data_IF_915698269204
#
_entry.id   IF_915698269204
#
_cell.length_a   1.000
_cell.length_b   1.000
_cell.length_c   1.000
_cell.angle_alpha   90.00
_cell.angle_beta   90.00
_cell.angle_gamma   90.00
#
_symmetry.space_group_name_H-M   'P 1'
#
loop_
_entity.id
_entity.type
_entity.pdbx_description
1 polymer ?
2 polymer ?
3 water ?
#
# COMPACT_ATOMS: atom_id res chain seq x y z
N UNK A 15 9.24 7.69 -10.32
CA UNK A 15 8.77 8.59 -9.29
C UNK A 15 8.20 7.84 -8.08
N UNK A 16 7.88 6.57 -8.26
CA UNK A 16 7.32 5.79 -7.16
C UNK A 16 8.41 5.16 -6.28
N UNK A 17 9.51 4.75 -6.92
CA UNK A 17 10.62 4.21 -6.17
C UNK A 17 11.22 5.28 -5.25
N UNK A 18 11.22 6.53 -5.71
CA UNK A 18 11.82 7.63 -4.95
C UNK A 18 10.96 8.05 -3.76
N UNK A 19 9.68 7.80 -3.86
CA UNK A 19 8.72 8.04 -2.83
C UNK A 19 8.89 6.97 -1.77
N UNK A 20 8.99 5.76 -2.24
CA UNK A 20 9.16 4.59 -1.38
C UNK A 20 10.50 4.64 -0.66
N UNK A 21 11.53 5.11 -1.36
CA UNK A 21 12.84 5.26 -0.73
C UNK A 21 12.83 6.28 0.41
N UNK A 22 12.08 7.36 0.27
CA UNK A 22 12.09 8.32 1.37
C UNK A 22 11.25 7.87 2.54
N UNK A 23 10.26 7.02 2.29
CA UNK A 23 9.56 6.39 3.38
C UNK A 23 10.51 5.44 4.12
N UNK A 24 11.37 4.77 3.36
CA UNK A 24 12.34 3.86 3.95
C UNK A 24 13.32 4.63 4.84
N UNK A 25 13.85 5.75 4.32
CA UNK A 25 14.74 6.63 5.08
C UNK A 25 14.03 7.23 6.29
N UNK A 26 12.75 7.53 6.15
CA UNK A 26 11.97 8.01 7.28
C UNK A 26 11.91 6.94 8.37
N UNK A 27 11.66 5.69 7.98
CA UNK A 27 11.60 4.59 8.94
C UNK A 27 12.91 4.47 9.69
N UNK A 28 14.02 4.53 8.97
CA UNK A 28 15.33 4.41 9.60
C UNK A 28 15.60 5.58 10.52
N UNK A 29 15.23 6.79 10.10
CA UNK A 29 15.42 7.97 10.95
C UNK A 29 14.61 7.86 12.23
N UNK A 30 13.35 7.41 12.10
CA UNK A 30 12.48 7.30 13.27
C UNK A 30 12.93 6.20 14.23
N UNK A 31 13.44 5.09 13.69
CA UNK A 31 14.00 4.04 14.54
C UNK A 31 15.24 4.58 15.28
N UNK A 32 16.05 5.37 14.58
CA UNK A 32 17.27 5.91 15.16
C UNK A 32 16.99 6.89 16.30
N UNK A 33 15.94 7.69 16.14
CA UNK A 33 15.49 8.59 17.20
C UNK A 33 14.99 7.81 18.40
N UNK A 34 14.25 6.74 18.14
CA UNK A 34 13.60 5.99 19.22
C UNK A 34 14.61 5.21 20.06
N UNK A 35 15.64 4.66 19.41
CA UNK A 35 16.60 3.79 20.10
C UNK A 35 17.96 4.43 20.33
N UNK A 36 18.12 5.70 19.94
CA UNK A 36 19.42 6.35 19.87
C UNK A 36 20.44 5.48 19.16
N UNK A 37 20.04 4.98 18.00
CA UNK A 37 20.88 4.15 17.17
C UNK A 37 21.45 4.98 16.05
N UNK A 38 22.31 4.37 15.25
CA UNK A 38 22.86 5.05 14.09
C UNK A 38 22.84 4.15 12.86
N UNK A 39 21.73 3.47 12.62
CA UNK A 39 21.58 2.68 11.40
C UNK A 39 21.69 3.58 10.19
N UNK A 40 22.38 3.11 9.16
CA UNK A 40 22.47 3.89 7.95
C UNK A 40 21.72 3.20 6.82
N UNK A 41 20.69 3.85 6.30
CA UNK A 41 19.92 3.29 5.18
C UNK A 41 20.81 2.92 4.00
N UNK A 42 20.61 1.73 3.44
CA UNK A 42 21.33 1.35 2.23
C UNK A 42 20.37 1.22 1.05
N UNK A 43 19.31 0.41 1.20
CA UNK A 43 18.41 0.22 0.08
C UNK A 43 17.12 -0.45 0.48
N UNK A 44 16.12 -0.30 -0.38
CA UNK A 44 14.86 -1.01 -0.21
C UNK A 44 14.94 -2.29 -1.01
N UNK A 45 14.56 -3.41 -0.40
CA UNK A 45 14.63 -4.67 -1.13
C UNK A 45 13.22 -5.16 -1.49
N UNK A 46 12.21 -4.71 -0.76
CA UNK A 46 10.84 -5.12 -1.06
C UNK A 46 9.88 -4.08 -0.50
N UNK A 47 8.86 -3.72 -1.27
CA UNK A 47 7.91 -2.71 -0.82
C UNK A 47 6.52 -3.11 -1.24
N UNK A 48 5.57 -2.97 -0.33
CA UNK A 48 4.17 -3.19 -0.64
C UNK A 48 3.37 -1.99 -0.14
N UNK A 49 2.57 -1.36 -1.02
CA UNK A 49 1.66 -0.31 -0.58
C UNK A 49 0.24 -0.85 -0.45
N UNK A 50 -0.36 -0.71 0.73
CA UNK A 50 -1.68 -1.25 0.96
C UNK A 50 -2.65 -0.20 1.47
N UNK A 51 -3.66 0.12 0.67
CA UNK A 51 -4.70 1.07 1.06
C UNK A 51 -5.81 0.35 1.83
N UNK A 52 -6.08 0.81 3.03
CA UNK A 52 -7.07 0.18 3.90
C UNK A 52 -8.36 0.98 3.86
N UNK A 53 -9.46 0.34 3.46
CA UNK A 53 -10.73 1.05 3.32
C UNK A 53 -11.76 0.53 4.33
N UNK A 54 -11.30 -0.07 5.42
CA UNK A 54 -12.19 -0.77 6.33
C UNK A 54 -12.65 0.11 7.49
N UNK A 55 -12.07 1.30 7.62
CA UNK A 55 -12.40 2.19 8.75
C UNK A 55 -13.06 3.48 8.29
N UNK A 56 -13.32 4.40 9.22
CA UNK A 56 -13.99 5.65 8.88
C UNK A 56 -13.11 6.56 8.01
N UNK A 57 -11.79 6.48 8.24
CA UNK A 57 -10.83 7.32 7.52
C UNK A 57 -9.89 6.47 6.71
N UNK A 58 -9.68 6.85 5.46
CA UNK A 58 -8.78 6.11 4.57
C UNK A 58 -7.35 6.29 5.07
N UNK A 59 -6.56 5.23 5.01
CA UNK A 59 -5.14 5.37 5.29
C UNK A 59 -4.40 4.35 4.46
N UNK A 60 -3.08 4.51 4.41
CA UNK A 60 -2.21 3.65 3.63
C UNK A 60 -1.15 3.04 4.56
N UNK A 61 -0.89 1.73 4.44
CA UNK A 61 0.24 1.08 5.09
C UNK A 61 1.33 0.77 4.09
N UNK A 62 2.58 1.07 4.42
CA UNK A 62 3.69 0.56 3.64
C UNK A 62 4.39 -0.55 4.40
N UNK A 63 4.50 -1.72 3.77
CA UNK A 63 5.32 -2.81 4.31
C UNK A 63 6.62 -2.82 3.55
N UNK A 64 7.71 -2.58 4.27
CA UNK A 64 9.01 -2.32 3.64
C UNK A 64 10.04 -3.28 4.19
N UNK A 65 10.77 -3.97 3.32
CA UNK A 65 11.97 -4.65 3.76
C UNK A 65 13.15 -3.85 3.21
N UNK A 66 14.01 -3.39 4.11
CA UNK A 66 15.14 -2.56 3.72
C UNK A 66 16.43 -3.09 4.31
N UNK A 67 17.53 -2.67 3.70
CA UNK A 67 18.86 -2.97 4.17
C UNK A 67 19.49 -1.70 4.74
N UNK A 68 20.20 -1.85 5.85
CA UNK A 68 20.81 -0.73 6.53
C UNK A 68 22.04 -1.25 7.25
N UNK A 69 23.05 -0.41 7.41
CA UNK A 69 24.28 -0.81 8.08
C UNK A 69 24.21 -0.53 9.57
N UNK A 70 24.57 -1.53 10.35
CA UNK A 70 24.65 -1.44 11.80
C UNK A 70 26.06 -1.79 12.23
N UNK A 71 26.87 -0.79 12.55
CA UNK A 71 28.26 -1.03 12.88
C UNK A 71 29.01 -1.64 11.70
N UNK A 72 28.79 -1.07 10.53
CA UNK A 72 29.48 -1.54 9.33
C UNK A 72 29.11 -2.96 8.89
N UNK A 73 28.00 -3.49 9.38
CA UNK A 73 27.45 -4.74 8.86
C UNK A 73 26.06 -4.48 8.29
N UNK A 74 25.82 -4.93 7.06
CA UNK A 74 24.51 -4.80 6.44
C UNK A 74 23.56 -5.83 7.01
N UNK A 75 22.39 -5.37 7.43
CA UNK A 75 21.34 -6.25 7.93
C UNK A 75 20.01 -5.88 7.27
N UNK A 76 19.08 -6.82 7.28
CA UNK A 76 17.75 -6.58 6.76
C UNK A 76 16.78 -6.22 7.87
N UNK A 77 15.86 -5.31 7.57
CA UNK A 77 14.87 -4.91 8.54
C UNK A 77 13.51 -4.91 7.87
N UNK A 78 12.47 -5.22 8.65
CA UNK A 78 11.09 -5.10 8.20
C UNK A 78 10.45 -3.92 8.92
N UNK A 79 9.86 -3.01 8.15
CA UNK A 79 9.28 -1.80 8.73
C UNK A 79 7.83 -1.66 8.26
N UNK A 80 6.98 -1.10 9.11
CA UNK A 80 5.61 -0.78 8.71
C UNK A 80 5.39 0.70 8.91
N UNK A 81 5.04 1.40 7.84
CA UNK A 81 4.81 2.83 7.97
C UNK A 81 3.37 3.17 7.66
N UNK A 82 2.69 3.81 8.62
CA UNK A 82 1.32 4.26 8.45
C UNK A 82 1.34 5.64 7.83
N UNK A 83 0.47 5.84 6.85
CA UNK A 83 0.37 7.13 6.17
C UNK A 83 -1.10 7.52 6.13
N UNK A 84 -1.41 8.72 6.60
CA UNK A 84 -2.77 9.24 6.51
C UNK A 84 -3.26 9.39 5.07
N UNK A 85 -4.49 8.95 4.79
CA UNK A 85 -5.07 9.11 3.46
C UNK A 85 -4.31 8.37 2.39
N UNK A 86 -4.26 8.93 1.18
CA UNK A 86 -3.51 8.33 0.07
C UNK A 86 -2.17 9.04 -0.15
N UNK A 87 -1.19 8.30 -0.64
CA UNK A 87 0.17 8.83 -0.77
C UNK A 87 0.24 10.07 -1.66
N UNK A 88 -0.51 10.09 -2.75
CA UNK A 88 -0.40 11.20 -3.69
C UNK A 88 -1.06 12.47 -3.15
N UNK A 89 -1.79 12.37 -2.03
CA UNK A 89 -2.39 13.55 -1.44
C UNK A 89 -1.32 14.41 -0.79
N UNK A 90 -0.18 13.80 -0.46
CA UNK A 90 0.97 14.52 0.08
C UNK A 90 0.60 15.41 1.27
N UNK A 91 0.08 14.80 2.33
CA UNK A 91 -0.57 15.55 3.41
C UNK A 91 0.42 16.27 4.33
N UNK A 92 1.67 15.82 4.34
CA UNK A 92 2.67 16.42 5.19
C UNK A 92 3.33 15.35 6.02
N UNK A 93 4.55 15.62 6.45
CA UNK A 93 5.36 14.63 7.17
C UNK A 93 4.82 14.29 8.55
N UNK A 94 3.98 15.16 9.11
CA UNK A 94 3.38 14.90 10.43
C UNK A 94 2.29 13.84 10.40
N UNK A 95 1.84 13.49 9.20
CA UNK A 95 0.74 12.56 9.03
C UNK A 95 1.22 11.20 8.54
N UNK A 96 2.38 10.80 9.08
CA UNK A 96 3.04 9.53 8.82
C UNK A 96 3.46 8.99 10.17
N UNK A 97 3.55 7.68 10.31
CA UNK A 97 3.98 7.11 11.57
C UNK A 97 4.72 5.79 11.35
N UNK A 98 5.90 5.64 11.96
CA UNK A 98 6.55 4.32 12.01
C UNK A 98 5.84 3.47 13.05
N UNK A 99 5.20 2.38 12.63
CA UNK A 99 4.46 1.56 13.58
C UNK A 99 5.24 0.34 14.03
N UNK A 100 6.18 -0.11 13.20
CA UNK A 100 7.01 -1.26 13.54
C UNK A 100 8.30 -1.22 12.73
N UNK A 101 9.38 -1.65 13.38
CA UNK A 101 10.72 -1.72 12.79
C UNK A 101 11.50 -2.79 13.55
N UNK A 102 11.86 -3.87 12.86
CA UNK A 102 12.51 -5.01 13.53
C UNK A 102 13.42 -5.77 12.57
N UNK A 103 14.47 -6.43 13.11
CA UNK A 103 15.33 -7.26 12.27
C UNK A 103 14.54 -8.41 11.67
N UNK A 104 14.90 -8.89 10.49
CA UNK A 104 14.14 -10.00 9.89
C UNK A 104 14.39 -11.31 10.64
N UNK B 5 -12.21 -11.91 10.25
CA UNK B 5 -12.61 -12.77 9.15
C UNK B 5 -13.45 -12.02 8.13
N UNK B 6 -13.82 -10.79 8.48
CA UNK B 6 -14.67 -9.99 7.62
C UNK B 6 -13.90 -9.31 6.48
N UNK B 7 -12.57 -9.43 6.50
CA UNK B 7 -11.70 -8.67 5.57
C UNK B 7 -11.01 -9.55 4.53
N UNK B 8 -10.64 -8.95 3.41
CA UNK B 8 -9.83 -9.61 2.38
C UNK B 8 -8.77 -8.63 1.84
N UNK B 9 -7.58 -9.14 1.56
CA UNK B 9 -6.56 -8.34 0.93
C UNK B 9 -6.51 -8.67 -0.54
N UNK B 10 -6.70 -7.66 -1.38
CA UNK B 10 -6.69 -7.83 -2.83
C UNK B 10 -5.55 -7.03 -3.42
N UNK B 11 -5.20 -7.32 -4.67
CA UNK B 11 -4.25 -6.44 -5.32
C UNK B 11 -4.70 -6.08 -6.72
N UNK B 12 -4.49 -4.81 -7.05
CA UNK B 12 -4.89 -4.22 -8.29
C UNK B 12 -3.68 -3.96 -9.11
N UNK B 13 -3.59 -4.58 -10.27
CA UNK B 13 -2.45 -4.38 -11.15
C UNK B 13 -2.86 -3.60 -12.40
N UNK B 14 -2.09 -2.56 -12.71
CA UNK B 14 -2.33 -1.73 -13.86
C UNK B 14 -1.56 -2.23 -15.04
N UNK B 15 -1.87 -1.72 -16.22
CA UNK B 15 -1.25 -2.17 -17.45
C UNK B 15 0.27 -1.90 -17.47
N UNK B 16 0.70 -0.89 -16.71
CA UNK B 16 2.13 -0.61 -16.57
C UNK B 16 2.78 -1.50 -15.50
N UNK B 17 1.97 -2.46 -14.98
CA UNK B 17 2.39 -3.53 -14.06
C UNK B 17 2.64 -3.07 -12.61
N UNK B 18 2.38 -1.80 -12.30
CA UNK B 18 2.43 -1.33 -10.92
C UNK B 18 1.34 -2.02 -10.08
N UNK B 19 1.57 -2.26 -8.78
CA UNK B 19 0.63 -2.98 -7.92
C UNK B 19 0.26 -2.15 -6.71
N UNK B 20 -1.00 -1.96 -6.47
CA UNK B 20 -1.52 -1.31 -5.27
C UNK B 20 -2.38 -2.33 -4.53
N UNK B 21 -2.09 -2.61 -3.26
CA UNK B 21 -2.91 -3.57 -2.55
C UNK B 21 -4.02 -2.83 -1.82
N UNK B 22 -5.14 -3.52 -1.60
CA UNK B 22 -6.25 -2.97 -0.84
C UNK B 22 -6.64 -3.94 0.26
N UNK B 23 -7.09 -3.42 1.39
CA UNK B 23 -7.75 -4.24 2.36
C UNK B 23 -9.19 -3.75 2.45
N UNK B 24 -10.14 -4.64 2.15
CA UNK B 24 -11.57 -4.29 2.13
C UNK B 24 -12.42 -5.34 2.85
N UNK B 25 -13.65 -4.98 3.22
CA UNK B 25 -14.57 -5.97 3.78
C UNK B 25 -15.12 -6.84 2.65
N UNK B 26 -15.26 -8.13 2.94
CA UNK B 26 -15.80 -9.11 2.00
C UNK B 26 -17.16 -8.71 1.44
N UNK B 27 -17.94 -8.00 2.25
CA UNK B 27 -19.32 -7.71 1.90
C UNK B 27 -19.54 -6.30 1.36
N UNK B 28 -18.47 -5.53 1.18
CA UNK B 28 -18.63 -4.15 0.75
C UNK B 28 -18.63 -4.05 -0.76
N UNK B 29 -19.51 -3.22 -1.31
CA UNK B 29 -19.52 -2.96 -2.74
C UNK B 29 -18.14 -2.57 -3.25
N UNK B 30 -17.72 -3.14 -4.37
CA UNK B 30 -16.39 -2.85 -4.90
C UNK B 30 -16.29 -1.46 -5.52
N UNK B 31 -17.42 -0.75 -5.60
CA UNK B 31 -17.38 0.63 -6.05
C UNK B 31 -16.42 1.44 -5.19
N UNK B 32 -16.39 1.15 -3.89
CA UNK B 32 -15.51 1.89 -2.98
C UNK B 32 -14.04 1.70 -3.36
N UNK B 33 -13.66 0.47 -3.70
CA UNK B 33 -12.29 0.17 -4.11
C UNK B 33 -11.96 0.86 -5.43
N UNK B 34 -12.90 0.83 -6.36
CA UNK B 34 -12.71 1.48 -7.66
C UNK B 34 -12.49 2.99 -7.50
N UNK B 35 -13.28 3.63 -6.64
CA UNK B 35 -13.15 5.07 -6.46
C UNK B 35 -11.82 5.43 -5.80
N UNK B 36 -11.43 4.66 -4.81
CA UNK B 36 -10.15 4.87 -4.15
C UNK B 36 -8.97 4.69 -5.11
N UNK B 37 -9.04 3.65 -5.94
CA UNK B 37 -7.96 3.43 -6.89
C UNK B 37 -7.89 4.60 -7.86
N UNK B 38 -9.03 5.08 -8.35
CA UNK B 38 -9.05 6.27 -9.19
C UNK B 38 -8.45 7.50 -8.51
N UNK B 39 -8.82 7.75 -7.25
CA UNK B 39 -8.23 8.85 -6.51
C UNK B 39 -6.72 8.69 -6.36
N UNK B 40 -6.29 7.46 -6.15
CA UNK B 40 -4.87 7.17 -5.96
C UNK B 40 -4.08 7.45 -7.23
N UNK B 41 -4.70 7.17 -8.38
CA UNK B 41 -4.04 7.42 -9.66
C UNK B 41 -4.30 8.82 -10.16
N UNK B 42 -5.18 9.55 -9.46
CA UNK B 42 -5.50 10.93 -9.84
C UNK B 42 -6.28 11.07 -11.14
N UNK B 43 -7.19 10.12 -11.40
CA UNK B 43 -7.96 10.10 -12.66
C UNK B 43 -9.47 10.14 -12.38
N UNK B 44 -10.28 10.52 -13.39
CA UNK B 44 -11.73 10.63 -13.15
C UNK B 44 -12.40 9.32 -12.75
N UNK B 45 -13.52 9.44 -12.05
CA UNK B 45 -14.14 8.32 -11.35
C UNK B 45 -14.56 7.12 -12.21
N UNK B 46 -14.85 7.36 -13.49
CA UNK B 46 -15.33 6.26 -14.31
C UNK B 46 -14.52 6.07 -15.58
N UNK B 47 -13.22 6.36 -15.47
CA UNK B 47 -12.33 6.30 -16.62
C UNK B 47 -11.64 4.95 -16.74
N UNK B 48 -11.81 4.11 -15.73
CA UNK B 48 -11.15 2.81 -15.69
C UNK B 48 -12.14 1.64 -15.65
N UNK B 49 -11.66 0.48 -16.07
CA UNK B 49 -12.46 -0.75 -16.11
C UNK B 49 -11.71 -1.81 -15.31
N UNK B 50 -12.37 -2.43 -14.34
CA UNK B 50 -11.72 -3.37 -13.42
C UNK B 50 -12.24 -4.77 -13.70
N UNK B 51 -11.32 -5.71 -13.83
CA UNK B 51 -11.66 -7.07 -14.21
C UNK B 51 -11.18 -8.09 -13.18
N UNK B 52 -12.03 -9.06 -12.86
CA UNK B 52 -11.58 -10.17 -12.03
C UNK B 52 -11.76 -11.47 -12.79
N UNK B 53 -10.63 -12.14 -13.06
CA UNK B 53 -10.62 -13.33 -13.90
C UNK B 53 -11.46 -13.15 -15.17
N UNK B 54 -11.31 -11.97 -15.77
CA UNK B 54 -11.88 -11.67 -17.08
C UNK B 54 -13.27 -11.10 -16.97
N UNK B 55 -13.82 -11.07 -15.76
CA UNK B 55 -15.18 -10.56 -15.55
C UNK B 55 -15.17 -9.09 -15.16
N UNK B 56 -15.98 -8.27 -15.83
CA UNK B 56 -16.11 -6.87 -15.47
C UNK B 56 -16.71 -6.71 -14.08
N UNK B 57 -16.00 -6.03 -13.20
CA UNK B 57 -16.45 -5.75 -11.86
C UNK B 57 -17.44 -4.59 -11.86
N UNK B 58 -18.68 -4.89 -11.50
CA UNK B 58 -19.71 -3.86 -11.37
C UNK B 58 -19.60 -3.17 -10.02
N UNK B 59 -20.15 -1.95 -9.96
CA UNK B 59 -20.16 -1.18 -8.73
C UNK B 59 -20.75 -1.95 -7.54
N UNK B 60 -21.78 -2.78 -7.76
CA UNK B 60 -22.41 -3.46 -6.63
C UNK B 60 -21.93 -4.90 -6.44
N UNK B 61 -20.92 -5.31 -7.19
CA UNK B 61 -20.23 -6.57 -6.88
C UNK B 61 -19.50 -6.48 -5.53
N UNK B 62 -19.44 -7.59 -4.80
CA UNK B 62 -18.66 -7.71 -3.58
C UNK B 62 -17.63 -8.82 -3.79
N UNK B 63 -16.52 -8.80 -3.02
CA UNK B 63 -15.55 -9.90 -3.11
C UNK B 63 -16.20 -11.25 -2.83
N UNK B 64 -17.18 -11.25 -1.93
CA UNK B 64 -17.96 -12.42 -1.61
C UNK B 64 -18.74 -12.97 -2.81
N UNK B 65 -19.47 -12.12 -3.51
CA UNK B 65 -20.26 -12.59 -4.65
C UNK B 65 -19.38 -13.16 -5.76
N UNK B 66 -18.14 -12.69 -5.84
CA UNK B 66 -17.26 -13.12 -6.91
C UNK B 66 -16.32 -14.24 -6.48
N UNK B 67 -16.48 -14.71 -5.25
CA UNK B 67 -15.68 -15.82 -4.77
C UNK B 67 -14.20 -15.46 -4.67
N UNK B 68 -13.90 -14.20 -4.38
CA UNK B 68 -12.50 -13.77 -4.27
C UNK B 68 -11.81 -14.35 -3.06
N UNK B 69 -10.51 -14.53 -3.15
CA UNK B 69 -9.73 -15.11 -2.07
C UNK B 69 -8.55 -14.22 -1.76
N UNK B 70 -7.92 -14.43 -0.60
CA UNK B 70 -6.80 -13.62 -0.19
C UNK B 70 -5.78 -13.51 -1.31
N UNK B 71 -5.32 -12.28 -1.51
CA UNK B 71 -4.31 -11.94 -2.52
C UNK B 71 -4.78 -12.17 -3.95
N UNK B 72 -6.10 -12.23 -4.17
CA UNK B 72 -6.61 -12.29 -5.54
C UNK B 72 -6.32 -11.01 -6.30
N UNK B 73 -6.16 -11.13 -7.61
CA UNK B 73 -5.75 -10.01 -8.47
C UNK B 73 -6.92 -9.42 -9.28
N UNK B 74 -7.02 -8.09 -9.26
CA UNK B 74 -7.92 -7.33 -10.11
C UNK B 74 -7.07 -6.61 -11.16
N UNK B 75 -7.39 -6.78 -12.45
CA UNK B 75 -6.65 -6.07 -13.50
C UNK B 75 -7.44 -4.82 -13.92
N UNK B 76 -6.73 -3.74 -14.17
CA UNK B 76 -7.43 -2.49 -14.49
C UNK B 76 -6.96 -2.00 -15.84
N UNK B 77 -7.92 -1.53 -16.64
CA UNK B 77 -7.62 -1.01 -17.96
C UNK B 77 -8.34 0.32 -18.15
N UNK B 78 -7.96 1.08 -19.17
CA UNK B 78 -8.74 2.24 -19.62
C UNK B 78 -10.05 1.79 -20.24
N UNK B 79 -11.16 2.43 -19.86
CA UNK B 79 -12.44 2.10 -20.50
C UNK B 79 -12.58 2.71 -21.89
#
# INVERSE_FOLDING_TARGET
MASAATGVRAVPGNENSLEIEELARFAVDEHNKKENALLEFVRVVKAKEQIDLTQEWVFTMYYLTLEAKDGGKKKLYEAKVWVKGLTNWKLGMNFKELQEFKPVGDAAAAHHHHHH
MHMEGEYIKLKVIGQDSSEIHFKVKMTTHLKKLKESYCQRQGVPMNSLRFLFEGQRIADNHTPKELGMEEEDVIEVYQEQTGG
#
